data_IF_296642773637
#
_entry.id   IF_296642773637
#
_cell.length_a   1.000
_cell.length_b   1.000
_cell.length_c   1.000
_cell.angle_alpha   90.00
_cell.angle_beta   90.00
_cell.angle_gamma   90.00
#
_symmetry.space_group_name_H-M   'P 1'
#
loop_
_entity.id
_entity.type
_entity.pdbx_description
1 polymer ?
#
# COMPACT_ATOMS: atom_id res chain seq x y z
N UNK A 1 4.66 13.00 -23.63
CA UNK A 1 4.09 12.26 -23.08
C UNK A 1 4.82 11.84 -21.83
N UNK A 2 3.88 11.85 -20.41
CA UNK A 2 4.30 11.57 -19.47
C UNK A 2 4.98 10.21 -19.46
N UNK A 3 6.02 9.87 -18.76
CA UNK A 3 6.83 8.82 -18.64
C UNK A 3 7.00 7.81 -17.87
N UNK A 4 6.94 6.71 -17.08
CA UNK A 4 7.27 5.81 -15.98
C UNK A 4 8.11 5.24 -16.08
N UNK A 5 9.28 4.77 -15.30
CA UNK A 5 9.79 3.23 -15.62
C UNK A 5 9.30 2.37 -15.13
N UNK A 6 9.04 1.26 -15.79
CA UNK A 6 8.73 -0.22 -15.25
C UNK A 6 9.28 -1.02 -13.99
N UNK A 7 10.75 -0.57 -13.70
CA UNK A 7 11.06 -0.92 -12.46
C UNK A 7 10.49 0.29 -11.12
N UNK A 8 9.41 1.20 -11.47
CA UNK A 8 9.05 2.11 -10.86
C UNK A 8 7.53 1.15 -10.19
N UNK A 9 7.41 0.57 -11.14
CA UNK A 9 6.09 -0.56 -10.93
C UNK A 9 5.90 -1.76 -9.76
N UNK A 10 5.37 -1.76 -8.80
CA UNK A 10 5.77 -2.58 -7.79
C UNK A 10 4.37 -3.59 -7.85
N UNK A 11 4.57 -4.47 -7.99
CA UNK A 11 3.53 -5.57 -7.85
C UNK A 11 2.86 -5.78 -5.99
N UNK A 12 1.85 -6.19 -5.60
CA UNK A 12 1.73 -6.58 -4.28
C UNK A 12 0.94 -7.64 -4.74
N UNK A 13 1.36 -8.26 -3.56
CA UNK A 13 0.97 -10.06 -2.90
C UNK A 13 -0.10 -10.24 -2.46
N UNK A 14 -0.59 -8.97 -1.55
CA UNK A 14 -2.03 -9.36 -0.76
C UNK A 14 -3.00 -9.75 -1.51
N UNK A 15 -2.96 -9.70 -2.89
CA UNK A 15 -4.77 -10.15 -3.74
C UNK A 15 -3.93 -12.43 -3.98
N UNK A 16 -3.04 -12.15 -3.41
CA UNK A 16 -2.82 -13.65 -3.97
C UNK A 16 -2.78 -14.83 -2.96
N UNK A 17 -3.21 -13.64 -1.68
CA UNK A 17 -2.84 -14.27 -0.49
C UNK A 17 -3.91 -16.11 -0.44
N UNK A 18 -4.58 -16.55 -1.64
CA UNK A 18 -5.34 -17.56 -1.86
C UNK A 18 -4.43 -18.81 -2.60
N UNK A 19 -3.16 -17.90 -2.93
CA UNK A 19 -2.32 -18.85 -3.52
C UNK A 19 -0.90 -18.94 -2.64
N UNK A 20 -0.15 -19.98 -3.47
CA UNK A 20 1.47 -19.86 -2.71
C UNK A 20 1.82 -19.01 -2.83
N UNK A 21 2.74 -18.62 -2.47
CA UNK A 21 3.92 -16.90 -2.77
C UNK A 21 4.38 -17.13 -3.99
N UNK A 22 5.20 -18.45 -4.28
CA UNK A 22 5.91 -18.81 -5.55
C UNK A 22 4.93 -18.85 -6.41
N UNK A 23 3.49 -18.38 -6.42
CA UNK A 23 3.18 -18.47 -7.71
C UNK A 23 2.90 -16.91 -7.79
N UNK A 24 2.47 -16.07 -7.09
CA UNK A 24 2.45 -14.72 -7.34
C UNK A 24 4.15 -14.34 -8.10
N UNK A 25 5.34 -15.14 -6.74
CA UNK A 25 6.67 -14.22 -7.43
C UNK A 25 6.89 -14.94 -9.15
N UNK A 26 6.43 -15.93 -9.95
CA UNK A 26 6.26 -16.71 -10.79
C UNK A 26 5.55 -15.61 -11.88
N UNK A 27 4.25 -15.29 -11.61
CA UNK A 27 3.22 -14.46 -12.37
C UNK A 27 4.04 -13.31 -12.77
N UNK A 28 4.92 -12.47 -11.75
CA UNK A 28 5.48 -11.21 -11.74
C UNK A 28 6.79 -11.56 -12.41
N UNK A 29 7.48 -12.37 -12.55
CA UNK A 29 8.73 -12.67 -13.42
C UNK A 29 7.96 -13.17 -14.87
N UNK A 30 7.09 -13.54 -14.93
CA UNK A 30 6.71 -13.33 -16.70
C UNK A 30 5.93 -12.46 -16.86
N UNK A 31 4.76 -11.45 -16.17
CA UNK A 31 4.78 -9.87 -16.95
C UNK A 31 6.01 -9.35 -16.54
N UNK A 32 7.53 -9.72 -16.58
CA UNK A 32 8.58 -8.80 -16.68
C UNK A 32 8.50 -7.91 -15.43
N UNK A 33 7.73 -7.82 -14.61
CA UNK A 33 8.19 -6.90 -13.47
C UNK A 33 9.50 -6.92 -12.77
N UNK A 34 9.97 -5.92 -11.87
CA UNK A 34 11.26 -6.67 -11.06
C UNK A 34 10.89 -5.92 -9.68
N UNK A 35 10.05 -5.19 -9.41
CA UNK A 35 9.42 -4.70 -8.34
C UNK A 35 8.95 -5.25 -7.41
N UNK A 36 8.83 -5.60 -6.23
CA UNK A 36 7.44 -6.11 -5.58
C UNK A 36 6.96 -5.23 -4.38
N UNK A 37 5.78 -4.67 -3.98
CA UNK A 37 6.01 -5.07 -2.53
C UNK A 37 5.26 -5.95 -1.68
N UNK A 38 5.89 -6.50 -0.81
CA UNK A 38 5.22 -7.62 0.09
C UNK A 38 4.63 -7.03 1.46
N UNK A 39 3.60 -7.18 1.14
CA UNK A 39 2.59 -7.49 2.09
C UNK A 39 2.56 -8.75 3.39
N UNK A 40 3.14 -8.86 4.81
CA UNK A 40 3.10 -9.25 5.25
C UNK A 40 1.48 -10.22 6.12
N UNK A 41 1.11 -10.48 5.25
CA UNK A 41 -0.02 -11.23 5.99
C UNK A 41 -0.19 -12.72 5.37
N UNK A 42 -0.82 -13.80 5.87
CA UNK A 42 -0.94 -14.95 5.84
C UNK A 42 -1.62 -15.56 4.45
N UNK A 43 -1.35 -16.80 3.67
CA UNK A 43 -0.36 -17.42 4.25
C UNK A 43 1.31 -17.39 3.89
N UNK A 44 1.21 -16.25 3.49
CA UNK A 44 2.94 -15.62 3.18
C UNK A 44 3.85 -15.42 4.01
N UNK A 45 2.99 -14.96 4.58
CA UNK A 45 4.04 -14.68 6.11
C UNK A 45 3.15 -14.39 7.41
N UNK A 46 3.73 -14.91 8.64
CA UNK A 46 3.64 -14.71 9.91
C UNK A 46 4.13 -13.94 10.40
N UNK A 47 3.51 -12.75 11.43
CA UNK A 47 4.35 -12.08 12.05
C UNK A 47 3.83 -11.34 13.19
N UNK A 48 3.84 -11.16 14.26
CA UNK A 48 3.38 -10.55 15.90
C UNK A 48 4.15 -9.35 16.61
N UNK A 49 3.49 -9.04 17.44
CA UNK A 49 4.39 -8.33 18.13
C UNK A 49 5.79 -9.49 19.12
N UNK A 50 5.37 -10.44 18.97
CA UNK A 50 6.97 -11.83 19.44
C UNK A 50 7.64 -12.34 18.67
N UNK A 51 7.51 -11.84 17.56
CA UNK A 51 7.98 -12.03 16.56
C UNK A 51 7.73 -12.04 14.75
N UNK A 52 8.73 -13.25 14.16
CA UNK A 52 8.46 -13.35 12.78
C UNK A 52 8.91 -14.16 12.40
N UNK A 53 8.19 -15.02 11.26
CA UNK A 53 9.41 -15.84 10.71
C UNK A 53 10.34 -15.80 9.41
N UNK A 54 11.48 -17.01 9.65
CA UNK A 54 12.20 -16.86 8.74
C UNK A 54 12.54 -16.13 7.26
N UNK A 55 12.96 -14.63 7.28
CA UNK A 55 12.94 -14.20 6.28
C UNK A 55 13.94 -14.31 4.68
N UNK A 56 14.61 -15.41 4.93
CA UNK A 56 16.13 -15.71 4.29
C UNK A 56 15.29 -16.82 3.10
N UNK A 57 14.38 -17.31 3.44
CA UNK A 57 13.73 -18.25 2.02
C UNK A 57 13.09 -17.32 0.87
N UNK A 58 12.30 -16.22 1.79
CA UNK A 58 10.97 -15.06 1.16
C UNK A 58 12.50 -14.86 0.09
N UNK A 59 13.62 -14.04 0.69
CA UNK A 59 14.45 -12.91 -0.31
C UNK A 59 14.93 -13.61 -0.85
N UNK A 60 15.53 -14.99 -0.80
CA UNK A 60 16.08 -16.50 -1.91
C UNK A 60 15.26 -16.68 -2.98
N UNK A 61 14.16 -17.18 -2.79
CA UNK A 61 12.57 -17.05 -3.43
C UNK A 61 12.52 -15.69 -4.50
N UNK A 62 12.58 -14.43 -4.03
CA UNK A 62 12.56 -13.39 -4.70
C UNK A 62 13.49 -13.23 -5.89
N UNK A 63 14.98 -13.50 -4.92
CA UNK A 63 16.23 -12.92 -6.10
C UNK A 63 16.22 -13.49 -7.09
N UNK A 64 16.16 -15.67 -6.90
CA UNK A 64 16.05 -16.68 -8.22
C UNK A 64 15.17 -16.30 -9.22
N UNK A 65 13.81 -15.47 -8.61
CA UNK A 65 13.15 -15.00 -10.01
C UNK A 65 13.63 -13.65 -10.41
N UNK A 66 14.40 -12.81 -9.97
CA UNK A 66 15.37 -11.65 -10.68
C UNK A 66 14.11 -10.39 -9.86
N UNK A 67 13.13 -10.71 -8.80
CA UNK A 67 12.66 -9.63 -8.19
C UNK A 67 13.49 -9.01 -6.84
N UNK A 68 13.08 -8.00 -6.82
CA UNK A 68 13.29 -6.85 -5.59
C UNK A 68 12.16 -6.43 -4.93
N UNK A 69 12.51 -7.15 -3.80
CA UNK A 69 11.06 -6.54 -2.51
C UNK A 69 12.10 -4.57 -2.36
N UNK A 70 10.74 -3.83 -2.77
CA UNK A 70 11.31 -2.63 -2.56
C UNK A 70 10.44 -1.74 -1.45
N UNK A 71 9.50 -2.70 -1.11
CA UNK A 71 8.65 -2.38 0.09
C UNK A 71 8.20 -3.53 0.81
N UNK A 72 8.02 -3.80 2.23
CA UNK A 72 7.36 -4.45 3.06
C UNK A 72 6.34 -3.74 4.06
N UNK A 73 5.22 -4.14 3.77
CA UNK A 73 4.11 -3.78 4.13
C UNK A 73 3.12 -4.68 5.59
N UNK A 74 3.70 -3.98 6.59
CA UNK A 74 2.39 -5.01 7.71
C UNK A 74 1.33 -4.83 7.55
N UNK A 75 0.80 -5.69 8.36
CA UNK A 75 -1.16 -5.51 8.00
C UNK A 75 -1.44 -4.50 9.26
N UNK A 76 -1.37 -3.35 8.98
CA UNK A 76 -2.15 -2.70 9.84
C UNK A 76 -3.46 -1.61 10.04
N UNK A 77 -3.67 -1.75 8.91
CA UNK A 77 -5.31 -1.56 8.67
C UNK A 77 -6.53 -1.97 9.69
N UNK A 78 -6.91 -3.28 9.30
CA UNK A 78 -8.08 -3.91 9.65
C UNK A 78 -7.65 -4.08 10.57
N UNK A 79 -6.76 -4.68 11.81
CA UNK A 79 -5.87 -6.03 12.69
C UNK A 79 -5.41 -5.25 13.98
N UNK A 80 -5.29 -5.90 14.57
CA UNK A 80 -4.61 -6.06 15.98
C UNK A 80 -3.72 -5.37 16.41
N UNK A 81 -3.01 -4.41 16.07
CA UNK A 81 -2.37 -3.51 16.05
C UNK A 81 -1.85 -1.53 15.35
N UNK A 82 -3.20 -1.54 15.77
CA UNK A 82 -3.13 -0.13 14.98
C UNK A 82 -2.39 0.88 15.86
N UNK A 83 -1.77 1.69 15.10
CA UNK A 83 -0.89 2.80 15.56
C UNK A 83 -1.60 3.71 16.75
N UNK A 84 -2.83 4.27 16.17
CA UNK A 84 -3.69 5.07 17.42
C UNK A 84 -4.68 4.11 17.72
N UNK A 85 -4.16 3.04 18.33
CA UNK A 85 -5.04 2.31 19.10
C UNK A 85 -5.99 3.15 20.42
N UNK A 86 -7.13 3.01 20.63
CA UNK A 86 -7.15 3.54 21.64
C UNK A 86 -6.95 2.91 22.76
N UNK A 87 -6.79 1.82 22.98
CA UNK A 87 -6.70 0.58 24.20
C UNK A 87 -5.15 0.83 24.38
N UNK A 88 -4.78 1.08 25.37
CA UNK A 88 -3.23 1.03 25.67
C UNK A 88 -2.24 -0.26 25.64
N UNK A 89 -3.03 -1.40 26.01
CA UNK A 89 -2.58 -2.64 25.84
C UNK A 89 -1.97 -3.02 24.65
N UNK A 90 -3.21 -2.52 23.80
CA UNK A 90 -3.12 -2.89 22.07
C UNK A 90 -2.14 -1.92 21.41
N UNK A 91 -2.01 -0.55 21.98
CA UNK A 91 -0.84 0.44 21.56
C UNK A 91 0.42 -0.45 21.68
N UNK A 92 0.25 -0.73 23.30
CA UNK A 92 1.99 -0.48 23.71
C UNK A 92 2.43 -2.04 23.12
N UNK A 93 1.52 -3.63 22.57
CA UNK A 93 2.01 -4.13 21.50
C UNK A 93 2.41 -3.38 19.84
N UNK A 94 1.59 -2.70 19.31
CA UNK A 94 1.81 -2.19 18.31
C UNK A 94 3.39 -1.94 18.37
N UNK A 95 3.72 -1.53 19.56
CA UNK A 95 5.65 -1.19 19.06
C UNK A 95 6.49 -2.30 18.90
N UNK A 96 6.36 -3.52 19.57
CA UNK A 96 6.99 -4.49 19.35
C UNK A 96 6.78 -4.70 18.31
N UNK A 97 5.66 -4.92 17.21
CA UNK A 97 5.08 -5.28 16.40
C UNK A 97 5.62 -4.73 15.21
N UNK A 98 5.97 -3.32 15.02
CA UNK A 98 6.32 -2.66 14.01
C UNK A 98 7.56 -3.07 14.29
N UNK A 99 8.37 -3.13 15.50
CA UNK A 99 9.84 -3.02 15.42
C UNK A 99 10.05 -4.20 14.71
N UNK A 100 9.31 -5.47 14.97
CA UNK A 100 9.93 -6.57 13.98
C UNK A 100 9.42 -6.70 12.43
N UNK A 101 8.69 -5.87 11.92
CA UNK A 101 8.09 -5.51 10.63
C UNK A 101 9.59 -4.73 10.16
N UNK A 102 10.31 -4.12 10.94
CA UNK A 102 11.07 -3.22 10.46
C UNK A 102 12.48 -3.63 10.41
N UNK A 103 12.44 -4.94 11.24
CA UNK A 103 13.84 -5.90 11.02
C UNK A 103 13.35 -6.21 10.01
N UNK A 104 12.43 -6.84 9.96
CA UNK A 104 11.79 -8.26 8.79
C UNK A 104 12.28 -7.43 7.34
N UNK A 105 11.52 -5.97 7.37
CA UNK A 105 11.50 -4.99 6.21
C UNK A 105 12.89 -5.36 5.74
N UNK A 106 14.20 -4.74 6.46
CA UNK A 106 15.62 -4.89 5.94
C UNK A 106 16.21 -6.32 5.97
N UNK A 107 15.90 -7.22 6.64
CA UNK A 107 16.44 -8.90 6.22
C UNK A 107 15.66 -8.81 4.81
N UNK A 108 14.15 -8.56 4.48
CA UNK A 108 13.86 -8.87 3.24
C UNK A 108 14.76 -8.05 1.98
N UNK A 109 15.23 -7.36 1.94
CA UNK A 109 15.90 -6.00 1.26
C UNK A 109 15.39 -4.49 1.39
N UNK A 110 13.90 -4.47 1.77
CA UNK A 110 13.27 -3.60 1.69
C UNK A 110 13.58 -2.40 2.22
N UNK A 111 13.80 -0.88 1.93
CA UNK A 111 13.89 0.21 2.53
C UNK A 111 13.37 0.96 2.64
N UNK A 112 11.44 0.47 2.67
CA UNK A 112 9.89 1.38 2.53
C UNK A 112 9.76 0.72 3.24
N UNK A 113 8.54 1.02 4.57
CA UNK A 113 7.71 0.16 4.91
C UNK A 113 6.31 1.31 4.89
N UNK A 114 5.44 1.23 3.80
CA UNK A 114 4.41 1.89 4.09
C UNK A 114 3.55 1.30 5.00
N UNK A 115 2.66 2.24 5.90
CA UNK A 115 2.15 2.04 7.26
C UNK A 115 0.91 3.06 7.64
N UNK A 116 -0.18 2.22 7.44
CA UNK A 116 -1.32 3.12 7.65
C UNK A 116 -1.39 3.76 8.67
N UNK A 117 -2.30 5.06 9.29
CA UNK A 117 -2.21 5.16 10.21
C UNK A 117 -3.71 5.40 11.06
N UNK A 118 -3.51 3.88 11.04
CA UNK A 118 -4.86 3.00 11.88
C UNK A 118 -5.40 3.50 13.08
N UNK A 119 -6.54 3.45 13.77
CA UNK A 119 -7.22 3.46 14.86
C UNK A 119 -8.13 4.80 15.04
N UNK A 120 -8.19 5.00 16.83
CA UNK A 120 -9.11 6.08 17.10
C UNK A 120 -10.59 5.39 16.92
N UNK A 121 -11.83 6.22 18.22
CA UNK A 121 -12.27 5.93 17.86
C UNK A 121 -13.64 7.03 17.23
N UNK A 122 -14.71 7.05 16.48
CA UNK A 122 -15.30 8.35 16.15
C UNK A 122 -15.72 9.01 17.05
N UNK A 123 -16.01 8.75 18.56
CA UNK A 123 -16.13 9.78 19.60
C UNK A 123 -15.13 10.11 19.89
N UNK A 124 -14.35 10.31 19.81
CA UNK A 124 -12.70 10.65 20.11
C UNK A 124 -12.50 12.22 20.01
N UNK A 125 -11.35 12.66 20.61
CA UNK A 125 -11.06 13.90 20.20
C UNK A 125 -10.40 13.53 19.45
N UNK A 126 -9.97 14.37 18.06
CA UNK A 126 -9.02 14.01 16.82
C UNK A 126 -7.69 14.31 17.88
N UNK A 127 -7.38 15.48 18.48
CA UNK A 127 -6.20 15.71 18.91
C UNK A 127 -5.44 14.56 19.75
N UNK A 128 -6.56 13.49 20.76
CA UNK A 128 -5.98 12.61 21.51
C UNK A 128 -5.53 11.21 20.78
N UNK A 129 -6.38 11.20 19.38
CA UNK A 129 -6.04 10.11 18.66
C UNK A 129 -4.82 10.49 17.97
N UNK A 130 -4.56 11.67 17.40
CA UNK A 130 -3.24 12.22 16.88
C UNK A 130 -2.17 12.17 17.84
N UNK A 131 -2.35 12.32 18.79
CA UNK A 131 -1.25 12.54 20.12
C UNK A 131 -0.52 10.89 20.36
N UNK A 132 -1.46 9.89 20.38
CA UNK A 132 -1.35 8.39 20.48
C UNK A 132 -0.59 7.93 19.14
N UNK A 133 -1.11 8.23 17.64
CA UNK A 133 -0.06 8.18 17.03
C UNK A 133 1.23 8.62 16.88
N UNK A 134 1.89 9.92 17.42
CA UNK A 134 2.78 10.26 17.34
C UNK A 134 3.78 9.76 18.38
N UNK A 135 3.04 9.51 19.56
CA UNK A 135 3.88 8.40 20.80
C UNK A 135 4.43 7.11 20.24
N UNK A 136 3.29 6.56 19.28
CA UNK A 136 3.96 4.95 18.84
C UNK A 136 5.00 5.33 17.71
N UNK A 137 4.57 6.59 16.76
CA UNK A 137 5.74 6.81 15.71
C UNK A 137 7.42 6.91 16.52
N UNK A 138 6.48 7.58 17.26
CA UNK A 138 8.20 8.40 17.93
C UNK A 138 8.78 7.20 18.51
N UNK A 139 8.11 6.22 19.10
CA UNK A 139 8.72 5.22 19.72
C UNK A 139 9.22 4.21 19.02
N UNK A 140 9.23 3.70 17.51
CA UNK A 140 9.54 2.69 16.33
C UNK A 140 10.60 3.23 15.47
N UNK A 141 10.40 4.81 15.22
CA UNK A 141 11.06 5.94 14.53
C UNK A 141 12.43 5.43 14.50
N UNK A 142 13.24 4.96 15.59
CA UNK A 142 14.70 4.80 16.07
C UNK A 142 15.33 3.25 16.04
N UNK A 143 14.11 2.70 15.33
CA UNK A 143 14.38 1.16 15.00
C UNK A 143 14.20 1.17 13.51
N UNK A 144 13.45 2.33 12.98
CA UNK A 144 13.59 2.39 11.44
C UNK A 144 14.71 2.70 11.05
N UNK A 145 15.44 4.16 11.31
CA UNK A 145 16.74 4.51 11.41
C UNK A 145 17.94 3.32 11.61
N UNK A 146 18.16 2.67 13.03
CA UNK A 146 18.74 1.63 12.82
C UNK A 146 18.82 0.43 11.67
N UNK A 147 17.40 -0.07 11.31
CA UNK A 147 17.32 -0.45 10.19
C UNK A 147 17.78 -0.43 8.64
N UNK A 148 17.73 0.98 8.87
CA UNK A 148 17.94 1.32 7.19
C UNK A 148 16.65 1.70 6.48
N UNK A 149 15.61 1.83 7.11
CA UNK A 149 14.52 1.39 6.27
C UNK A 149 13.19 2.80 6.61
N UNK A 150 12.46 3.64 5.64
CA UNK A 150 11.95 4.60 5.67
C UNK A 150 10.49 4.13 6.25
N UNK A 151 9.95 4.63 7.19
CA UNK A 151 8.57 4.55 7.24
C UNK A 151 7.41 5.42 6.56
N UNK A 152 6.66 5.53 5.88
CA UNK A 152 6.29 5.97 5.02
C UNK A 152 4.75 5.90 5.28
N UNK A 153 4.85 6.81 6.09
CA UNK A 153 2.56 7.38 6.76
C UNK A 153 2.10 7.45 5.42
N UNK A 154 0.79 6.84 5.66
CA UNK A 154 -0.39 7.06 4.87
C UNK A 154 -1.63 7.51 5.65
N UNK A 155 -2.20 8.57 4.98
CA UNK A 155 -3.80 8.52 5.31
C UNK A 155 -4.38 7.45 4.25
N UNK A 156 -5.77 7.54 6.02
CA UNK A 156 -6.77 6.44 6.03
C UNK A 156 -7.97 7.06 5.18
N UNK A 157 -8.88 6.56 4.55
CA UNK A 157 -10.46 6.91 4.33
C UNK A 157 -11.16 7.06 5.62
N UNK A 158 -11.58 8.24 5.97
CA UNK A 158 -12.52 8.11 7.03
C UNK A 158 -13.71 7.58 7.54
N UNK A 159 -14.07 6.66 6.92
CA UNK A 159 -14.87 5.39 7.02
C UNK A 159 -14.02 3.80 7.68
N UNK A 160 -12.71 3.85 7.30
CA UNK A 160 -11.80 2.73 8.01
C UNK A 160 -11.07 3.32 9.22
N UNK A 161 -10.05 4.78 9.54
CA UNK A 161 -9.94 5.03 10.65
C UNK A 161 -10.16 6.49 10.55
N UNK A 162 -10.33 6.63 12.33
CA UNK A 162 -10.50 8.04 12.63
C UNK A 162 -9.33 8.59 13.07
N UNK A 163 -7.98 7.75 12.99
CA UNK A 163 -6.76 8.54 13.39
C UNK A 163 -6.32 10.02 12.10
N UNK A 164 -5.67 9.42 10.90
CA UNK A 164 -5.30 10.53 9.98
C UNK A 164 -5.88 10.50 8.77
N UNK A 165 -6.78 11.45 7.94
CA UNK A 165 -7.92 10.97 6.78
C UNK A 165 -7.30 12.42 5.79
N UNK A 166 -6.95 13.10 6.16
CA UNK A 166 -6.32 14.61 5.34
C UNK A 166 -5.16 14.45 5.35
N UNK A 167 -4.37 15.68 4.20
CA UNK A 167 -3.35 15.90 4.21
C UNK A 167 -3.34 16.53 5.28
N UNK A 168 -3.50 18.06 5.63
CA UNK A 168 -3.30 18.77 7.21
C UNK A 168 -3.17 17.69 8.44
N UNK A 169 -4.28 17.23 8.59
CA UNK A 169 -3.80 15.96 9.51
C UNK A 169 -2.23 15.23 9.68
N UNK A 170 -1.93 14.56 8.38
CA UNK A 170 -0.77 13.84 8.21
C UNK A 170 0.41 14.88 8.33
N UNK A 171 0.24 15.98 8.08
CA UNK A 171 1.52 16.86 7.93
C UNK A 171 1.55 17.53 9.60
N UNK A 172 0.53 17.96 10.11
CA UNK A 172 0.28 17.40 11.94
C UNK A 172 1.66 16.72 12.67
N UNK A 173 1.41 15.12 11.91
CA UNK A 173 1.62 14.42 12.53
C UNK A 173 2.87 14.13 12.46
N UNK A 174 3.36 14.17 10.62
CA UNK A 174 4.59 14.15 10.81
C UNK A 174 5.74 15.36 10.81
N UNK A 175 5.51 16.67 11.71
CA UNK A 175 5.43 17.94 12.59
C UNK A 175 6.15 17.47 13.92
N UNK A 176 4.97 16.93 14.23
CA UNK A 176 4.85 16.37 15.69
C UNK A 176 5.94 15.32 16.10
N UNK A 177 5.80 14.04 14.60
CA UNK A 177 7.21 12.97 14.92
C UNK A 177 8.15 13.49 15.13
N UNK A 178 8.59 14.97 14.00
CA UNK A 178 10.20 15.61 13.19
C UNK A 178 10.92 13.90 13.10
N UNK A 179 11.10 13.08 12.68
CA UNK A 179 11.90 12.21 12.56
C UNK A 179 12.44 11.79 10.97
N UNK A 180 13.50 11.82 10.45
CA UNK A 180 14.17 11.63 9.47
C UNK A 180 13.74 10.04 8.48
N UNK A 181 13.53 9.50 9.54
CA UNK A 181 13.38 8.05 9.06
C UNK A 181 11.46 7.98 8.95
N UNK A 182 10.97 9.18 9.05
CA UNK A 182 9.51 8.99 9.07
C UNK A 182 8.96 9.45 7.93
N UNK A 183 8.23 9.41 6.81
CA UNK A 183 8.01 10.02 5.41
C UNK A 183 7.00 9.57 5.26
N UNK A 184 5.96 10.02 4.14
CA UNK A 184 5.14 10.23 3.75
C UNK A 184 4.37 9.01 2.56
N UNK A 185 3.58 8.35 2.50
CA UNK A 185 3.18 7.37 1.37
C UNK A 185 2.33 8.05 0.92
N UNK A 186 1.56 8.26 0.00
CA UNK A 186 -0.10 8.57 -0.66
C UNK A 186 -0.89 7.44 -1.17
N UNK A 187 -1.92 7.49 -1.06
CA UNK A 187 -2.51 6.11 -1.56
C UNK A 187 -3.66 6.86 -2.35
N UNK A 188 -3.82 6.89 -3.63
CA UNK A 188 -4.69 8.18 -4.39
C UNK A 188 -5.79 7.62 -4.16
N UNK A 189 -6.31 6.36 -3.91
CA UNK A 189 -7.95 6.26 -2.90
C UNK A 189 -8.20 6.94 -1.98
N UNK A 190 -7.53 6.89 -1.11
CA UNK A 190 -7.51 7.78 0.05
C UNK A 190 -7.70 9.25 0.20
N UNK A 191 -6.37 9.95 -0.28
CA UNK A 191 -6.47 11.31 -1.04
C UNK A 191 -7.94 11.75 -1.85
N UNK A 192 -8.22 11.51 -2.92
CA UNK A 192 -8.90 11.46 -3.45
C UNK A 192 -10.68 11.01 -2.63
N UNK A 193 -10.81 10.30 -1.64
CA UNK A 193 -11.88 10.14 -1.04
C UNK A 193 -12.37 11.92 0.11
N UNK A 194 -10.58 12.27 0.45
CA UNK A 194 -10.10 13.41 1.30
C UNK A 194 -10.39 14.58 0.50
N UNK A 195 -10.79 14.58 -0.86
CA UNK A 195 -10.88 15.44 -1.99
C UNK A 195 -9.72 16.11 -2.10
N UNK A 196 -8.96 16.01 -2.00
CA UNK A 196 -7.61 16.21 -1.96
C UNK A 196 -6.98 15.71 -3.83
N UNK A 197 -6.05 16.39 -3.98
CA UNK A 197 -5.23 16.21 -5.07
C UNK A 197 -3.84 15.87 -4.86
N UNK A 198 -3.16 14.91 -6.28
CA UNK A 198 -1.68 14.75 -5.82
C UNK A 198 -0.79 15.96 -6.06
N UNK A 199 -1.58 16.80 -7.03
CA UNK A 199 -0.68 18.40 -6.59
C UNK A 199 -0.56 19.16 -5.46
N UNK A 200 -1.50 19.03 -4.43
CA UNK A 200 -1.56 19.80 -3.37
C UNK A 200 -0.49 18.95 -2.26
N UNK A 201 -0.60 17.76 -2.61
CA UNK A 201 0.46 16.93 -1.40
C UNK A 201 1.66 16.97 -2.17
N UNK A 202 2.21 17.04 -4.03
CA UNK A 202 3.58 17.66 -3.92
C UNK A 202 3.73 18.88 -3.32
N UNK A 203 3.40 19.50 -3.52
CA UNK A 203 3.16 21.02 -3.39
C UNK A 203 3.58 20.86 -1.46
N UNK A 204 2.65 20.55 -0.94
CA UNK A 204 3.05 20.40 0.82
C UNK A 204 4.05 19.89 1.56
N UNK A 205 4.35 18.30 0.99
CA UNK A 205 5.09 17.49 0.71
C UNK A 205 6.57 17.66 0.29
N UNK A 206 6.78 17.43 -0.72
CA UNK A 206 7.82 17.34 -2.02
C UNK A 206 8.59 15.97 -1.94
N UNK A 207 9.16 16.25 -1.56
CA UNK A 207 10.48 14.66 -1.14
C UNK A 207 10.57 14.01 -0.21
N UNK A 208 9.31 14.70 0.48
CA UNK A 208 8.93 13.43 1.76
C UNK A 208 8.21 12.45 1.46
N UNK A 209 7.43 12.70 0.08
CA UNK A 209 6.87 11.24 -0.66
C UNK A 209 7.54 10.56 -0.90
N UNK A 210 7.87 9.36 -0.47
CA UNK A 210 8.71 8.05 -0.45
C UNK A 210 7.78 6.92 -1.50
N UNK A 211 6.86 6.94 -1.36
CA UNK A 211 6.07 5.52 -2.13
C UNK A 211 4.23 6.12 -2.31
N UNK A 212 3.93 5.86 -3.48
CA UNK A 212 2.43 5.70 -4.20
C UNK A 212 1.82 4.41 -3.73
N UNK A 213 0.66 4.13 -3.33
CA UNK A 213 -0.13 3.41 -3.75
C UNK A 213 -1.27 3.80 -5.17
N UNK A 214 -0.65 3.28 -5.97
CA UNK A 214 -0.95 4.05 -7.42
C UNK A 214 -2.18 2.57 -8.18
N UNK A 215 -3.65 3.74 -7.78
CA UNK A 215 -4.68 2.33 -8.25
C UNK A 215 -5.64 3.65 -8.93
N UNK A 216 -6.28 2.87 -9.71
CA UNK A 216 -7.56 3.55 -10.28
C UNK A 216 -8.66 3.18 -8.97
N UNK A 217 -10.02 4.26 -9.55
CA UNK A 217 -10.97 4.06 -8.19
C UNK A 217 -12.19 5.05 -9.43
N UNK A 218 -13.76 4.89 -8.45
CA UNK A 218 -15.01 5.39 -8.88
C UNK A 218 -16.00 6.24 -8.03
N UNK A 219 -15.49 7.49 -7.10
CA UNK A 219 -13.48 7.80 -6.98
C UNK A 219 -13.12 7.04 -6.00
N UNK A 220 -14.24 5.90 -5.35
CA UNK A 220 -13.62 5.16 -4.16
C UNK A 220 -13.12 3.75 -4.77
N UNK A 221 -12.47 3.34 -3.83
CA UNK A 221 -11.81 1.56 -3.97
C UNK A 221 -10.55 1.53 -4.78
N UNK A 222 -10.16 0.73 -4.55
CA UNK A 222 -8.70 0.24 -5.53
C UNK A 222 -8.84 -0.31 -6.11
N UNK A 223 -9.52 0.25 -7.73
CA UNK A 223 -9.71 -0.56 -8.85
C UNK A 223 -8.57 -0.79 -10.01
N UNK A 224 -8.37 -2.15 -10.91
CA UNK A 224 -7.40 -2.42 -11.52
C UNK A 224 -7.43 -0.70 -12.89
N UNK A 225 -6.31 -0.05 -13.33
CA UNK A 225 -6.53 1.04 -14.00
C UNK A 225 -7.20 0.46 -15.20
N UNK A 226 -8.21 1.55 -15.72
CA UNK A 226 -9.14 1.67 -16.65
C UNK A 226 -10.30 0.96 -15.73
N UNK A 227 -10.67 0.38 -15.18
CA UNK A 227 -12.06 0.08 -14.61
C UNK A 227 -12.74 1.23 -13.49
N UNK A 228 -11.65 2.32 -13.58
CA UNK A 228 -12.27 3.26 -12.49
C UNK A 228 -12.43 4.78 -13.50
N UNK A 229 -12.67 6.28 -12.90
CA UNK A 229 -12.73 7.33 -13.16
C UNK A 229 -11.16 7.77 -13.42
N UNK A 230 -10.38 7.41 -12.59
CA UNK A 230 -9.02 8.45 -12.15
C UNK A 230 -8.40 8.52 -13.40
N UNK A 231 -7.97 9.68 -13.82
CA UNK A 231 -7.20 10.23 -15.08
C UNK A 231 -5.72 10.09 -14.48
N UNK A 232 -5.70 8.73 -15.35
CA UNK A 232 -4.09 7.99 -15.05
C UNK A 232 -3.12 8.81 -15.85
N UNK A 233 -3.07 9.44 -16.96
CA UNK A 233 -2.33 10.50 -18.14
C UNK A 233 -2.04 12.28 -16.68
N UNK A 234 -2.69 12.22 -16.41
CA UNK A 234 -2.68 13.81 -15.68
C UNK A 234 -1.89 13.27 -14.29
N UNK A 235 -2.17 12.05 -13.51
CA UNK A 235 -1.68 11.59 -12.33
C UNK A 235 0.43 11.35 -13.44
N UNK A 236 0.23 10.70 -14.06
CA UNK A 236 1.68 10.65 -14.48
C UNK A 236 2.52 11.68 -14.92
N UNK A 237 1.43 13.25 -15.67
CA UNK A 237 2.17 14.38 -15.55
C UNK A 237 2.52 14.96 -14.38
N UNK A 238 1.81 14.71 -13.39
CA UNK A 238 1.84 15.08 -12.28
C UNK A 238 3.14 14.58 -11.19
N UNK A 239 3.28 13.17 -11.42
CA UNK A 239 4.63 12.72 -11.34
C UNK A 239 6.00 13.20 -11.60
N UNK A 240 5.93 13.08 -13.13
CA UNK A 240 6.81 14.24 -13.91
C UNK A 240 7.09 15.31 -13.69
N UNK A 241 6.37 15.93 -13.63
CA UNK A 241 6.39 17.66 -12.95
C UNK A 241 7.10 17.71 -11.96
N UNK A 242 6.75 17.27 -10.95
CA UNK A 242 7.35 16.66 -9.69
C UNK A 242 8.77 16.00 -9.26
N UNK A 243 9.17 15.38 -10.32
CA UNK A 243 9.94 14.76 -10.53
C UNK A 243 10.16 13.27 -9.63
N UNK A 244 9.17 12.62 -9.71
CA UNK A 244 8.78 11.67 -8.57
C UNK A 244 9.65 10.68 -9.19
N UNK A 245 10.28 9.84 -8.57
CA UNK A 245 11.17 8.55 -9.06
C UNK A 245 10.88 7.63 -7.92
N UNK A 246 10.34 7.52 -7.35
CA UNK A 246 9.82 6.41 -6.27
C UNK A 246 8.87 5.34 -6.90
N UNK A 247 8.56 4.43 -5.91
CA UNK A 247 7.98 3.41 -6.24
C UNK A 247 6.11 3.49 -6.25
N UNK A 248 5.52 2.85 -7.55
CA UNK A 248 3.85 3.24 -7.60
C UNK A 248 3.86 1.83 -7.53
N UNK A 249 3.10 1.59 -6.23
CA UNK A 249 2.24 0.14 -5.64
C UNK A 249 1.02 0.03 -6.33
N UNK A 250 0.98 -1.48 -6.80
CA UNK A 250 0.08 -1.98 -7.51
C UNK A 250 -1.15 -2.35 -6.84
N UNK A 251 -1.76 -2.04 -5.32
CA UNK A 251 -2.29 -2.40 -4.67
C UNK A 251 -4.16 -2.44 -5.02
N UNK A 252 -4.12 -3.03 -5.93
CA UNK A 252 -5.71 -2.82 -7.05
C UNK A 252 -6.56 -4.07 -5.69
N UNK A 253 -7.64 -3.66 -5.29
CA UNK A 253 -8.72 -4.47 -4.50
C UNK A 253 -9.12 -5.71 -5.74
N UNK A 254 -8.89 -6.90 -5.81
CA UNK A 254 -9.09 -7.67 -6.42
C UNK A 254 -10.34 -8.77 -5.86
N UNK A 255 -10.72 -8.05 -5.09
CA UNK A 255 -11.70 -9.03 -3.49
C UNK A 255 -13.23 -8.30 -3.67
N UNK A 256 -14.06 -8.54 -5.62
CA UNK A 256 -15.04 -8.82 -5.43
C UNK A 256 -15.78 -7.80 -4.87
N UNK A 257 -15.61 -6.74 -3.93
CA UNK A 257 -16.09 -5.61 -3.43
C UNK A 257 -17.14 -4.88 -4.25
N UNK A 258 -16.54 -4.90 -5.71
CA UNK A 258 -17.05 -4.11 -6.58
C UNK A 258 -17.57 -5.07 -7.33
N UNK A 259 -19.52 -5.32 -7.55
CA UNK A 259 -19.70 -5.81 -8.16
C UNK A 259 -20.30 -5.16 -9.37
N UNK A 260 -20.11 -5.60 -10.15
CA UNK A 260 -20.23 -4.82 -11.82
C UNK A 260 -21.44 -4.93 -12.22
N UNK A 261 -22.17 -4.19 -11.81
CA UNK A 261 -23.82 -4.53 -12.44
C UNK A 261 -24.19 -4.99 -13.64
N UNK A 262 -23.04 -4.84 -14.78
CA UNK A 262 -22.92 -5.53 -15.66
C UNK A 262 -23.55 -7.11 -15.91
N UNK A 263 -22.49 -7.59 -15.27
CA UNK A 263 -22.45 -8.99 -14.60
C UNK A 263 -23.76 -9.22 -14.21
N UNK A 264 -25.03 -8.33 -14.26
CA UNK A 264 -25.81 -8.96 -13.63
C UNK A 264 -27.14 -9.23 -15.18
N UNK A 265 -27.71 -10.54 -15.46
CA UNK A 265 -29.11 -9.90 -15.78
C UNK A 265 -30.02 -9.65 -15.55
N UNK A 266 -31.01 -9.36 -16.35
CA UNK A 266 -32.00 -8.36 -16.00
C UNK A 266 -33.15 -8.94 -15.03
N UNK A 267 -32.89 -9.75 -14.49
CA UNK A 267 -33.90 -10.57 -13.47
C UNK A 267 -33.18 -10.72 -12.18
N UNK A 268 -31.36 -9.94 -12.40
CA UNK A 268 -30.93 -9.93 -11.16
C UNK A 268 -29.79 -10.70 -10.72
N UNK A 269 -30.12 -12.24 -12.07
CA UNK A 269 -28.93 -13.38 -11.51
C UNK A 269 -27.93 -12.89 -11.88
N UNK A 270 -26.89 -13.79 -12.18
CA UNK A 270 -25.43 -13.71 -12.59
C UNK A 270 -25.72 -14.13 -14.20
N UNK A 271 -25.42 -13.07 -14.56
CA UNK A 271 -24.85 -13.14 -16.24
C UNK A 271 -23.99 -13.88 -16.77
N UNK A 272 -24.30 -15.85 -16.75
CA UNK A 272 -23.30 -16.54 -17.16
C UNK A 272 -21.86 -16.70 -15.67
N UNK A 273 -22.60 -18.25 -15.54
CA UNK A 273 -22.28 -19.03 -14.27
C UNK A 273 -20.63 -19.59 -14.39
N UNK A 274 -19.74 -18.94 -15.57
CA UNK A 274 -18.58 -19.12 -15.76
C UNK A 274 -17.75 -18.40 -14.62
N UNK A 275 -17.38 -18.48 -13.40
CA UNK A 275 -16.67 -18.23 -12.49
C UNK A 275 -15.40 -18.47 -13.28
N UNK A 276 -14.31 -18.24 -13.33
CA UNK A 276 -13.47 -18.07 -14.48
C UNK A 276 -12.18 -17.98 -13.36
N UNK A 277 -11.25 -18.62 -14.62
CA UNK A 277 -10.13 -18.86 -14.18
C UNK A 277 -9.18 -17.40 -14.61
N UNK A 278 -9.80 -17.34 -15.65
CA UNK A 278 -9.30 -15.95 -16.84
C UNK A 278 -10.43 -14.31 -16.40
N UNK A 279 -11.71 -14.62 -15.54
CA UNK A 279 -11.80 -13.30 -14.94
C UNK A 279 -11.15 -12.64 -13.73
N UNK A 280 -10.59 -11.69 -13.98
CA UNK A 280 -9.65 -11.02 -13.29
C UNK A 280 -9.67 -10.54 -11.79
N UNK A 281 -11.12 -10.75 -11.81
CA UNK A 281 -11.99 -10.15 -10.33
C UNK A 281 -11.04 -11.40 -9.18
N UNK A 282 -11.26 -12.26 -10.00
CA UNK A 282 -11.44 -13.93 -9.31
C UNK A 282 -9.57 -14.45 -9.45
N UNK A 283 -8.83 -13.81 -10.60
CA UNK A 283 -7.54 -14.43 -11.04
C UNK A 283 -6.36 -13.19 -11.44
N UNK A 284 -5.79 -13.10 -9.83
CA UNK A 284 -5.08 -11.75 -9.80
C UNK A 284 -4.25 -11.55 -10.90
N UNK A 285 -3.15 -12.97 -11.65
CA UNK A 285 -2.86 -12.56 -12.75
C UNK A 285 -2.77 -12.01 -13.74
N UNK A 286 -4.30 -11.93 -14.31
CA UNK A 286 -5.11 -10.99 -15.21
C UNK A 286 -5.27 -9.75 -14.57
N UNK A 287 -5.65 -9.38 -13.17
CA UNK A 287 -5.69 -8.46 -12.79
C UNK A 287 -4.47 -6.94 -12.86
N UNK A 288 -3.29 -7.81 -12.62
CA UNK A 288 -1.86 -7.77 -12.83
C UNK A 288 -1.50 -7.13 -13.60
N UNK A 289 -1.74 -8.07 -15.27
CA UNK A 289 -1.40 -7.97 -16.59
C UNK A 289 -2.18 -6.77 -17.33
N UNK A 290 -3.90 -6.42 -16.81
CA UNK A 290 -4.17 -5.48 -17.11
C UNK A 290 -3.89 -3.89 -16.37
N UNK A 291 -3.73 -3.50 -15.20
CA UNK A 291 -2.54 -3.04 -14.57
C UNK A 291 -1.45 -2.48 -15.55
N UNK A 292 -0.82 -3.27 -16.27
CA UNK A 292 0.49 -3.52 -17.06
C UNK A 292 0.18 -3.09 -18.57
N UNK A 293 -0.98 -3.28 -19.02
CA UNK A 293 -1.50 -2.47 -20.04
C UNK A 293 -1.81 -1.59 -20.49
N UNK A 294 -2.53 -0.70 -19.21
CA UNK A 294 -3.18 0.72 -18.97
C UNK A 294 -1.88 1.63 -19.01
N UNK A 295 -0.50 1.13 -18.55
CA UNK A 295 0.93 1.78 -18.11
C UNK A 295 1.51 1.79 -19.95
N UNK A 296 1.10 1.09 -20.43
CA UNK A 296 2.04 0.36 -21.68
C UNK A 296 2.54 1.53 -22.79
N UNK A 297 1.89 2.67 -23.05
CA UNK A 297 1.92 3.98 -23.51
C UNK A 297 2.84 4.69 -23.16
N UNK A 298 3.11 4.90 -21.85
CA UNK A 298 3.60 5.67 -20.51
C UNK A 298 5.41 5.00 -20.56
N UNK A 299 5.18 3.48 -21.00
CA UNK A 299 6.37 2.74 -20.29
C UNK A 299 7.93 3.70 -20.93
N UNK A 300 8.66 3.86 -20.65
CA UNK A 300 10.02 4.16 -21.00
C UNK A 300 10.91 2.74 -21.65
N UNK A 301 11.21 2.21 -22.70
CA UNK A 301 11.86 1.72 -22.94
C UNK A 301 13.37 1.95 -22.41
#
# INVERSE_FOLDING_TARGET
MPAVNKEQIAAVNLNYRMYPLEFFLDTQKELGLRSIEFCAVAPHFLMDYEGYRDTAPIRAMAEEKGLQIVAFTPESALYQFPVAAYNDEVRELAVPYYKNALRAAAELGAKIMPLDIAGGLKTEKKEDILARAVDTLKKIAPAAEEAGVTIAVETMPAGDSAAVNTLPELLHLLEAVNHPSVKAAVDISAIRQARETLEEWFEALGDRIVYIHFTDGKPEGRLVWGEGLHPLDNYLETLEQYGYTGYLGQNSNVRGMWFDKSLLAEDGSFAGREFYPDNYWFYPPAADKKNLEAFAPFIKD
#
